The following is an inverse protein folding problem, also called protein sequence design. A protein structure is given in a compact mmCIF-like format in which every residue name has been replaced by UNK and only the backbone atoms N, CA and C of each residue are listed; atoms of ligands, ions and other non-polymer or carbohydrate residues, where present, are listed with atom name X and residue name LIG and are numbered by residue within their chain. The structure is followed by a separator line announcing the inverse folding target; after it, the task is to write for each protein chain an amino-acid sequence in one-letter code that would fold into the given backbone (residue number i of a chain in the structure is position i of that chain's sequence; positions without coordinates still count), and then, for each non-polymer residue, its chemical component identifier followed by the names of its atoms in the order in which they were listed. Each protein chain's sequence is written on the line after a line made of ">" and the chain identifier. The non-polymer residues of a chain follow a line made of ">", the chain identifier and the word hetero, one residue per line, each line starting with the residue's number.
data_IF_953175869127
#
_entry.id   IF_953175869127
#
_cell.length_a   1.000
_cell.length_b   1.000
_cell.length_c   1.000
_cell.angle_alpha   90.00
_cell.angle_beta   90.00
_cell.angle_gamma   90.00
#
_symmetry.space_group_name_H-M   'P 1'
#
loop_
_entity.id
_entity.type
_entity.pdbx_description
1 polymer ?
#
# COMPACT_ATOMS: atom_id res chain seq x y z
N UNK A 1 -27.48 -2.88 1.22
CA UNK A 1 -26.70 -3.57 2.57
C UNK A 1 -26.28 -4.84 2.83
N UNK A 2 -25.20 -5.43 3.32
CA UNK A 2 -25.26 -6.83 3.16
C UNK A 2 -25.41 -7.96 2.09
N UNK A 3 -25.36 -7.74 1.01
CA UNK A 3 -25.25 -8.08 -0.10
C UNK A 3 -24.16 -8.16 -1.10
N UNK A 4 -23.20 -7.11 -0.98
CA UNK A 4 -21.86 -6.85 -1.77
C UNK A 4 -20.72 -7.30 -0.86
N UNK A 5 -19.42 -7.73 -2.00
CA UNK A 5 -18.39 -8.22 -0.92
C UNK A 5 -18.04 -7.27 0.19
N UNK A 6 -17.96 -6.20 -0.46
CA UNK A 6 -17.79 -5.33 1.03
C UNK A 6 -18.42 -5.19 1.99
N UNK A 7 -19.64 -5.47 2.17
CA UNK A 7 -20.86 -5.32 3.22
C UNK A 7 -20.96 -6.90 4.05
N UNK A 8 -20.62 -7.99 3.61
CA UNK A 8 -20.50 -9.59 3.59
C UNK A 8 -19.16 -9.25 4.58
N UNK A 9 -18.14 -9.69 3.30
CA UNK A 9 -17.01 -9.97 4.01
C UNK A 9 -15.64 -8.98 4.46
N UNK A 10 -16.02 -7.46 4.30
CA UNK A 10 -14.85 -6.50 4.77
C UNK A 10 -13.88 -6.22 3.45
N UNK A 11 -13.30 -5.87 3.68
CA UNK A 11 -11.89 -5.54 2.45
C UNK A 11 -11.51 -6.73 2.24
N UNK A 12 -11.14 -7.25 3.60
CA UNK A 12 -10.48 -8.65 3.34
C UNK A 12 -11.34 -9.84 2.17
N UNK A 13 -12.19 -9.21 1.71
CA UNK A 13 -12.62 -10.19 0.54
C UNK A 13 -11.48 -10.50 -0.50
N UNK A 14 -10.98 -9.39 -0.38
CA UNK A 14 -9.66 -9.16 -1.68
C UNK A 14 -8.41 -10.34 -0.98
N UNK A 15 -8.70 -10.76 -0.14
CA UNK A 15 -7.20 -11.89 0.20
C UNK A 15 -7.60 -13.02 -0.86
N UNK A 16 -8.66 -13.91 -1.23
CA UNK A 16 -8.75 -14.86 -1.92
C UNK A 16 -8.31 -14.36 -3.39
N UNK A 17 -8.97 -12.69 -3.27
CA UNK A 17 -9.14 -12.51 -5.23
C UNK A 17 -7.69 -12.30 -5.63
N UNK A 18 -6.90 -11.85 -4.76
CA UNK A 18 -5.40 -11.81 -4.73
C UNK A 18 -4.54 -12.84 -4.98
N UNK A 19 -5.04 -13.87 -3.96
CA UNK A 19 -4.50 -15.08 -3.80
C UNK A 19 -4.52 -15.68 -5.29
N UNK A 20 -5.53 -16.06 -5.74
CA UNK A 20 -6.13 -16.75 -7.12
C UNK A 20 -5.19 -15.82 -8.29
N UNK A 21 -4.84 -15.04 -7.95
CA UNK A 21 -4.58 -14.32 -9.82
C UNK A 21 -3.10 -14.03 -8.98
N UNK A 22 -2.40 -14.77 -7.99
CA UNK A 22 -0.63 -14.70 -7.92
C UNK A 22 -0.46 -12.93 -7.42
N UNK A 23 -1.40 -12.07 -6.64
CA UNK A 23 -1.25 -10.96 -6.65
C UNK A 23 -0.72 -10.66 -4.95
N UNK A 24 -1.05 -11.24 -4.08
CA UNK A 24 -0.45 -11.43 -2.57
C UNK A 24 0.89 -11.36 -2.34
N UNK A 25 1.59 -10.52 -2.46
CA UNK A 25 3.03 -10.68 -2.12
C UNK A 25 2.96 -11.66 -0.83
N UNK A 26 4.14 -12.29 -0.56
CA UNK A 26 4.21 -13.22 0.31
C UNK A 26 5.83 -13.78 0.78
N UNK A 27 5.97 -13.29 2.43
CA UNK A 27 7.36 -13.68 2.42
C UNK A 27 8.58 -12.48 2.00
N UNK A 28 7.42 -11.20 2.69
CA UNK A 28 8.76 -10.02 2.34
C UNK A 28 8.83 -9.75 0.57
N UNK A 29 7.06 -10.22 0.08
CA UNK A 29 7.15 -10.02 -1.67
C UNK A 29 8.42 -11.00 -2.63
N UNK A 30 8.84 -12.52 -1.82
CA UNK A 30 9.80 -13.23 -2.24
C UNK A 30 8.65 -13.72 -3.39
N UNK A 31 7.37 -14.30 -2.86
CA UNK A 31 6.38 -15.40 -3.61
C UNK A 31 5.50 -13.82 -3.62
N UNK A 32 5.23 -14.55 -4.76
CA UNK A 32 3.52 -13.74 -5.36
C UNK A 32 2.56 -14.16 -4.71
N UNK A 33 2.03 -15.16 -3.95
CA UNK A 33 0.81 -15.86 -3.12
C UNK A 33 2.01 -16.89 -2.51
N UNK A 34 0.66 -17.29 -1.26
CA UNK A 34 1.27 -18.04 -0.48
C UNK A 34 1.35 -19.65 -1.09
N UNK A 35 0.42 -19.34 -2.33
CA UNK A 35 0.02 -21.38 -3.11
C UNK A 35 1.51 -20.94 -3.87
N UNK A 36 1.71 -20.33 -4.64
CA UNK A 36 3.04 -19.72 -4.96
C UNK A 36 4.57 -20.29 -4.22
N UNK A 37 4.58 -19.32 -3.18
CA UNK A 37 5.43 -19.93 -1.88
C UNK A 37 6.11 -21.56 -1.80
N UNK A 38 4.58 -22.27 -1.51
CA UNK A 38 4.55 -23.48 -1.43
C UNK A 38 4.57 -24.62 -2.56
N UNK A 39 4.30 -23.92 -3.64
CA UNK A 39 5.09 -24.37 -4.65
C UNK A 39 6.77 -24.44 -5.07
N UNK A 40 7.37 -23.64 -4.79
CA UNK A 40 8.65 -23.10 -4.75
C UNK A 40 9.46 -23.51 -3.60
N UNK A 41 8.96 -24.17 -2.75
CA UNK A 41 9.65 -24.19 -1.44
C UNK A 41 8.94 -25.62 -0.42
N UNK A 42 8.94 -26.56 -0.54
CA UNK A 42 8.45 -27.66 -0.04
C UNK A 42 8.56 -27.73 1.52
N UNK A 43 9.59 -26.82 1.83
CA UNK A 43 9.89 -26.73 3.21
C UNK A 43 8.75 -25.86 4.15
N UNK A 44 8.34 -25.28 3.51
CA UNK A 44 7.04 -24.33 3.70
C UNK A 44 5.37 -25.01 4.29
N UNK A 45 5.04 -25.03 5.12
CA UNK A 45 4.17 -25.76 5.59
C UNK A 45 2.73 -25.46 5.10
N UNK A 46 1.90 -26.97 4.60
CA UNK A 46 0.45 -27.10 3.87
C UNK A 46 -0.61 -25.60 4.44
N UNK A 47 -0.18 -25.34 5.79
CA UNK A 47 -0.98 -24.64 6.74
C UNK A 47 -0.65 -23.20 6.32
N UNK A 48 0.31 -22.97 5.70
CA UNK A 48 1.05 -21.44 5.16
C UNK A 48 -0.26 -21.17 3.89
N UNK A 49 -1.58 -20.65 4.31
CA UNK A 49 -2.70 -20.96 3.29
C UNK A 49 -3.52 -19.48 3.23
N UNK A 50 -3.18 -18.66 2.31
CA UNK A 50 -4.36 -17.47 2.43
C UNK A 50 -5.94 -17.16 2.35
N UNK A 51 -6.27 -18.61 2.38
CA UNK A 51 -7.77 -18.85 2.80
C UNK A 51 -7.90 -19.04 4.00
N UNK A 52 -7.05 -19.38 5.13
CA UNK A 52 -7.32 -19.44 6.29
C UNK A 52 -7.45 -17.45 6.92
N UNK A 53 -7.26 -16.47 6.50
CA UNK A 53 -6.95 -15.87 6.86
C UNK A 53 -8.07 -14.58 5.78
N UNK A 54 -8.90 -15.20 4.61
CA UNK A 54 -9.25 -14.88 4.38
C UNK A 54 -10.97 -14.23 4.68
N UNK A 55 -11.30 -12.94 3.87
CA UNK A 55 -12.81 -12.24 4.76
C UNK A 55 -13.56 -13.34 4.45
N UNK A 56 -14.37 -14.38 3.55
CA UNK A 56 -14.90 -15.43 4.19
C UNK A 56 -14.46 -16.41 5.57
N UNK A 57 -13.20 -16.62 5.76
CA UNK A 57 -13.04 -17.33 7.10
C UNK A 57 -12.81 -16.37 8.21
N UNK A 58 -12.43 -15.22 7.98
CA UNK A 58 -12.95 -14.79 9.57
C UNK A 58 -14.56 -14.56 9.47
N UNK A 59 -15.35 -13.83 8.75
CA UNK A 59 -16.68 -14.07 8.74
C UNK A 59 -17.89 -15.50 9.41
N UNK A 60 -16.84 -16.46 8.89
CA UNK A 60 -17.58 -18.03 9.55
C UNK A 60 -16.80 -18.10 11.01
N UNK A 61 -15.99 -17.28 11.46
CA UNK A 61 -15.27 -18.09 12.53
C UNK A 61 -15.10 -17.23 13.48
N UNK A 62 -14.82 -15.97 13.51
CA UNK A 62 -14.33 -15.11 14.70
C UNK A 62 -15.15 -13.42 13.99
N UNK A 63 -15.87 -13.30 13.24
CA UNK A 63 -17.04 -11.70 13.15
C UNK A 63 -18.22 -12.17 14.39
N UNK A 64 -17.96 -10.93 14.89
CA UNK A 64 -18.85 -10.46 16.54
C UNK A 64 -19.98 -9.59 16.38
N UNK A 65 -18.99 -8.50 15.10
CA UNK A 65 -20.12 -7.50 15.00
C UNK A 65 -19.78 -6.59 13.42
N UNK A 66 -20.58 -5.53 13.11
CA UNK A 66 -20.04 -4.93 11.65
C UNK A 66 -20.66 -3.94 11.78
N UNK A 67 -20.06 -2.76 12.75
CA UNK A 67 -19.83 -1.71 13.44
C UNK A 67 -19.88 -0.81 11.95
N UNK A 68 -19.94 0.50 11.85
CA UNK A 68 -20.21 1.36 10.86
C UNK A 68 -19.59 2.94 10.76
N UNK A 69 -18.77 3.32 9.62
CA UNK A 69 -18.44 5.10 10.05
C UNK A 69 -19.98 5.43 9.82
N UNK A 70 -19.81 6.83 9.95
CA UNK A 70 -20.64 8.16 10.05
C UNK A 70 -21.39 7.59 8.89
N UNK A 71 -22.49 7.41 8.77
CA UNK A 71 -23.79 8.00 7.47
C UNK A 71 -23.50 6.87 6.50
N UNK A 72 -22.68 5.65 6.77
CA UNK A 72 -21.82 4.84 5.74
C UNK A 72 -22.87 3.86 5.92
N UNK A 73 -23.64 3.46 4.32
CA UNK A 73 -24.40 2.74 3.99
C UNK A 73 -23.95 1.11 3.55
N UNK A 74 -22.61 1.16 3.53
CA UNK A 74 -21.58 -0.23 3.22
C UNK A 74 -21.22 -1.35 4.61
N UNK A 75 -21.38 -0.40 5.17
CA UNK A 75 -20.46 -1.51 6.65
C UNK A 75 -19.84 -2.14 6.62
N UNK A 76 -18.81 -1.82 5.60
CA UNK A 76 -17.75 -2.76 5.80
C UNK A 76 -16.67 -3.33 6.42
N UNK A 77 -16.70 -2.47 7.76
CA UNK A 77 -16.27 -2.66 8.92
C UNK A 77 -16.32 -4.01 9.36
N UNK A 78 -15.40 -5.18 9.86
CA UNK A 78 -15.47 -6.18 10.42
C UNK A 78 -15.23 -5.69 12.20
N UNK A 79 -15.73 -6.55 13.16
CA UNK A 79 -15.78 -6.55 14.53
C UNK A 79 -15.17 -8.08 14.86
N UNK A 80 -13.93 -8.50 15.08
CA UNK A 80 -13.64 -10.18 15.41
C UNK A 80 -13.37 -10.12 16.87
N UNK A 81 -13.90 -11.15 17.32
CA UNK A 81 -13.42 -11.77 18.86
C UNK A 81 -12.44 -12.79 19.20
N UNK A 82 -11.79 -12.74 19.65
CA UNK A 82 -10.39 -14.15 19.77
C UNK A 82 -10.24 -14.45 20.92
N UNK A 83 -9.94 -15.56 21.00
CA UNK A 83 -8.78 -15.92 22.56
C UNK A 83 -7.96 -16.99 22.25
N UNK A 84 -6.77 -16.86 22.37
CA UNK A 84 -5.50 -17.74 22.06
C UNK A 84 -4.73 -17.95 23.31
N UNK A 85 -3.84 -19.19 23.15
CA UNK A 85 -3.19 -19.25 24.14
C UNK A 85 -1.23 -18.96 23.94
N UNK A 86 -1.48 -17.45 24.79
CA UNK A 86 0.24 -16.78 24.26
C UNK A 86 1.16 -17.08 25.30
N UNK A 87 2.28 -18.15 24.88
CA UNK A 87 3.15 -18.44 25.98
C UNK A 87 2.46 -18.81 27.57
N UNK A 88 1.44 -19.09 27.80
CA UNK A 88 0.82 -20.24 28.69
C UNK A 88 -0.05 -19.18 29.33
N UNK A 89 -0.70 -17.86 28.55
CA UNK A 89 -1.30 -16.78 29.09
C UNK A 89 -2.52 -16.95 28.12
N UNK A 90 -3.79 -16.98 28.53
CA UNK A 90 -5.05 -16.21 27.70
C UNK A 90 -5.39 -15.28 27.45
N UNK A 91 -4.90 -14.90 26.22
CA UNK A 91 -5.04 -13.88 25.49
C UNK A 91 -6.44 -13.32 24.44
N UNK A 92 -7.21 -12.77 25.46
CA UNK A 92 -8.88 -12.68 25.25
C UNK A 92 -9.21 -11.41 23.95
N UNK A 93 -9.00 -10.88 22.86
CA UNK A 93 -9.04 -9.86 22.00
C UNK A 93 -10.35 -9.50 21.70
N UNK A 94 -10.85 -8.48 21.37
CA UNK A 94 -12.16 -7.85 20.79
C UNK A 94 -11.61 -6.69 19.63
N UNK A 95 -11.51 -6.93 18.75
CA UNK A 95 -10.69 -5.90 17.73
C UNK A 95 -11.88 -4.98 16.41
N UNK A 96 -12.00 -3.78 16.09
CA UNK A 96 -12.57 -3.58 15.31
C UNK A 96 -11.39 -3.58 13.58
N UNK A 97 -11.64 -3.62 12.22
CA UNK A 97 -10.70 -3.01 11.84
C UNK A 97 -9.98 -4.56 11.25
N UNK A 98 -10.52 -5.54 11.17
CA UNK A 98 -9.63 -6.76 10.60
C UNK A 98 -9.70 -6.63 9.03
N UNK A 99 -9.31 -5.47 8.53
CA UNK A 99 -8.65 -4.84 7.32
C UNK A 99 -7.91 -6.13 6.12
N UNK A 100 -7.99 -5.91 5.00
CA UNK A 100 -7.32 -6.55 3.89
C UNK A 100 -5.70 -6.66 4.07
N UNK A 101 -5.15 -5.26 4.51
CA UNK A 101 -3.80 -4.85 4.56
C UNK A 101 -3.32 -5.26 5.55
N UNK A 102 -4.19 -4.87 6.48
CA UNK A 102 -3.60 -5.43 8.25
C UNK A 102 -3.62 -7.04 8.48
N UNK A 103 -4.41 -8.00 7.55
CA UNK A 103 -4.11 -9.11 7.89
C UNK A 103 -3.34 -9.59 6.71
N UNK A 104 -3.25 -8.86 5.38
CA UNK A 104 -2.07 -9.70 4.93
C UNK A 104 -0.46 -8.73 5.52
N UNK A 105 -0.27 -8.11 6.11
CA UNK A 105 1.47 -7.37 6.25
C UNK A 105 1.68 -8.44 6.96
N UNK A 106 0.47 -8.60 8.74
CA UNK A 106 0.68 -9.30 9.73
C UNK A 106 0.78 -10.56 9.78
N UNK A 107 0.45 -11.07 8.60
CA UNK A 107 0.45 -12.46 8.44
C UNK A 107 0.84 -13.33 7.22
N UNK A 108 0.04 -13.49 5.74
CA UNK A 108 1.23 -13.50 4.61
C UNK A 108 2.51 -12.83 3.82
N UNK A 109 2.73 -11.66 4.17
CA UNK A 109 3.52 -10.99 3.97
C UNK A 109 4.66 -11.76 5.06
N UNK A 110 4.53 -12.06 6.27
CA UNK A 110 5.45 -12.23 7.76
C UNK A 110 5.73 -14.01 7.44
N UNK A 111 4.50 -14.66 6.60
CA UNK A 111 4.93 -16.18 6.64
C UNK A 111 4.07 -16.85 6.97
N UNK A 112 2.93 -16.71 7.77
CA UNK A 112 2.03 -17.33 8.60
C UNK A 112 0.31 -16.93 8.39
N UNK A 113 -0.37 -17.75 8.16
CA UNK A 113 -1.87 -17.49 8.31
C UNK A 113 -2.88 -17.97 9.32
N UNK A 114 -2.44 -17.60 10.83
CA UNK A 114 -2.94 -17.32 11.84
C UNK A 114 -4.32 -16.04 12.38
N UNK A 115 -4.95 -16.27 12.07
CA UNK A 115 -5.82 -15.50 11.95
C UNK A 115 -6.22 -14.89 13.35
N UNK A 116 -6.29 -15.81 13.96
CA UNK A 116 -6.50 -15.15 15.76
C UNK A 116 -5.50 -14.27 16.07
N UNK A 117 -4.05 -14.85 16.29
CA UNK A 117 -2.85 -14.28 16.30
C UNK A 117 -2.68 -12.97 15.40
N UNK A 118 -3.54 -12.85 14.61
CA UNK A 118 -3.38 -11.50 13.40
C UNK A 118 -4.66 -10.83 14.11
N UNK A 119 -5.57 -10.76 14.72
CA UNK A 119 -6.64 -10.46 15.72
C UNK A 119 -5.97 -9.76 16.46
N UNK A 120 -4.52 -10.49 17.70
CA UNK A 120 -4.15 -9.90 18.90
C UNK A 120 -3.30 -8.87 18.16
N UNK A 121 -2.64 -9.35 17.12
CA UNK A 121 -1.88 -8.18 16.34
C UNK A 121 -2.11 -7.01 16.15
N UNK A 122 -3.44 -6.70 15.47
CA UNK A 122 -4.28 -5.53 14.93
C UNK A 122 -4.36 -5.13 16.24
N UNK A 123 -4.90 -5.70 17.36
CA UNK A 123 -4.98 -4.99 18.50
C UNK A 123 -3.92 -4.31 19.44
N UNK A 124 -2.73 -4.39 19.43
CA UNK A 124 -1.58 -4.78 19.75
C UNK A 124 -1.22 -2.98 18.97
N UNK A 125 -1.34 -2.70 17.61
CA UNK A 125 -0.97 -1.71 16.77
C UNK A 125 -2.03 -0.62 17.19
N UNK A 126 -3.38 -1.00 17.03
CA UNK A 126 -4.45 -0.13 17.41
C UNK A 126 -4.00 0.89 18.97
N UNK A 127 -3.99 0.18 20.24
CA UNK A 127 -3.72 0.35 21.31
C UNK A 127 -2.26 1.74 21.12
N UNK A 128 -1.46 1.09 20.47
CA UNK A 128 0.02 1.95 20.03
C UNK A 128 0.00 2.91 19.28
N UNK A 129 -1.37 2.63 18.48
CA UNK A 129 -1.04 3.62 17.40
C UNK A 129 -0.29 3.65 16.18
N UNK A 130 -0.10 2.60 15.77
CA UNK A 130 1.13 1.92 14.78
C UNK A 130 0.67 1.69 13.51
N UNK A 131 1.05 1.66 12.38
CA UNK A 131 0.31 1.39 11.20
C UNK A 131 0.79 0.23 11.18
N UNK A 132 -0.46 -1.19 11.10
CA UNK A 132 -0.18 -2.04 10.63
C UNK A 132 0.77 -3.24 9.04
N UNK A 133 0.42 -1.87 8.06
CA UNK A 133 1.39 -2.18 6.82
C UNK A 133 2.77 -2.02 7.08
N UNK A 134 2.97 -1.04 7.99
CA UNK A 134 4.79 -1.14 8.36
C UNK A 134 4.83 -1.33 9.29
N UNK A 135 3.95 -1.87 10.15
CA UNK A 135 4.39 -3.02 11.20
C UNK A 135 4.77 -4.12 10.83
N UNK A 136 3.81 -5.14 9.94
CA UNK A 136 3.96 -6.21 9.28
C UNK A 136 5.31 -5.99 8.18
N UNK A 137 5.39 -5.49 7.33
CA UNK A 137 6.61 -5.36 6.22
C UNK A 137 7.89 -5.37 7.02
N UNK A 138 8.09 -4.29 8.23
CA UNK A 138 9.65 -4.30 8.86
C UNK A 138 9.60 -5.39 9.45
N UNK A 139 8.69 -6.33 10.15
CA UNK A 139 9.25 -7.42 10.54
C UNK A 139 9.08 -8.45 9.38
N UNK A 140 8.72 -8.00 8.30
CA UNK A 140 8.85 -9.31 6.80
C UNK A 140 10.68 -9.26 6.63
N UNK A 141 10.91 -7.87 6.72
CA UNK A 141 12.17 -7.52 6.24
C UNK A 141 13.14 -8.00 7.30
N UNK A 142 12.96 -8.05 8.58
CA UNK A 142 13.62 -8.26 9.66
C UNK A 142 13.75 -9.96 9.79
N UNK A 143 12.82 -10.48 8.98
CA UNK A 143 13.24 -12.18 9.10
C UNK A 143 13.85 -12.40 7.72
N UNK A 144 13.66 -11.89 6.89
CA UNK A 144 14.48 -12.08 5.39
C UNK A 144 15.88 -11.79 5.70
N UNK A 145 16.09 -10.66 6.73
CA UNK A 145 17.74 -9.83 7.06
C UNK A 145 17.89 -11.19 8.61
N UNK A 146 17.40 -11.64 8.98
CA UNK A 146 17.47 -12.49 9.90
C UNK A 146 18.20 -14.09 9.19
N UNK A 147 17.37 -14.40 8.18
CA UNK A 147 17.56 -15.88 7.35
C UNK A 147 19.33 -15.73 6.83
N UNK A 148 18.98 -13.75 6.20
CA UNK A 148 20.86 -13.57 5.78
C UNK A 148 21.75 -13.53 6.67
N UNK A 149 22.00 -13.69 7.74
CA UNK A 149 22.66 -13.74 8.67
C UNK A 149 23.21 -11.94 9.55
N UNK A 150 22.10 -11.12 9.20
CA UNK A 150 22.48 -9.80 9.24
C UNK A 150 22.30 -9.07 10.35
N UNK A 151 21.40 -9.67 10.87
CA UNK A 151 20.88 -8.74 12.47
C UNK A 151 21.40 -10.06 13.75
N UNK A 152 22.65 -10.79 13.59
CA UNK A 152 23.65 -11.87 14.57
C UNK A 152 23.84 -10.72 15.55
N UNK A 153 24.18 -9.77 15.82
CA UNK A 153 24.39 -8.74 16.31
C UNK A 153 23.71 -7.95 17.42
N UNK A 154 22.27 -8.20 17.30
CA UNK A 154 21.35 -7.96 17.69
C UNK A 154 20.18 -9.13 18.47
N UNK A 155 20.95 -9.79 18.25
CA UNK A 155 20.24 -11.61 19.23
C UNK A 155 20.11 -12.20 18.24
N UNK A 156 18.78 -13.40 18.04
CA UNK A 156 18.57 -14.35 17.26
C UNK A 156 17.74 -13.91 16.40
N UNK A 157 17.40 -12.20 16.53
CA UNK A 157 16.51 -12.25 15.33
C UNK A 157 15.09 -12.35 15.10
N UNK A 158 14.35 -12.85 14.08
CA UNK A 158 12.66 -13.24 14.33
C UNK A 158 12.94 -14.06 12.75
N UNK A 159 12.21 -15.33 13.50
CA UNK A 159 12.00 -16.26 12.58
C UNK A 159 10.87 -16.29 11.12
N UNK A 160 10.75 -16.82 10.10
CA UNK A 160 9.87 -16.49 9.05
C UNK A 160 8.00 -17.17 10.54
N UNK A 161 7.58 -16.68 9.88
CA UNK A 161 5.64 -17.15 10.86
C UNK A 161 5.94 -17.13 12.24
N UNK A 162 6.92 -17.11 12.86
CA UNK A 162 6.75 -16.78 14.41
C UNK A 162 6.01 -15.57 15.16
N UNK A 163 4.29 -16.32 14.56
CA UNK A 163 3.75 -14.75 15.39
C UNK A 163 3.27 -14.87 16.72
N UNK A 164 4.49 -15.66 17.28
CA UNK A 164 3.88 -15.48 18.90
C UNK A 164 5.26 -14.11 18.96
N UNK A 165 6.36 -14.08 18.34
CA UNK A 165 7.49 -13.80 18.59
C UNK A 165 7.11 -12.09 18.31
N UNK A 166 6.25 -11.90 16.77
CA UNK A 166 5.73 -10.82 16.55
C UNK A 166 4.63 -9.84 17.43
N UNK A 167 3.88 -10.91 18.10
CA UNK A 167 3.01 -10.33 19.09
C UNK A 167 3.87 -9.63 20.13
N UNK A 168 4.84 -9.87 20.52
CA UNK A 168 6.09 -9.28 21.70
C UNK A 168 6.83 -8.55 21.15
N UNK A 169 7.24 -8.52 19.55
CA UNK A 169 8.02 -7.63 19.34
C UNK A 169 7.11 -6.34 18.94
N UNK A 170 5.32 -6.09 18.53
CA UNK A 170 5.18 -5.40 18.51
C UNK A 170 5.03 -4.04 20.05
N UNK A 171 4.62 -4.95 20.88
CA UNK A 171 5.31 -3.67 21.77
C UNK A 171 6.56 -3.26 22.31
N UNK A 172 7.83 -4.13 21.65
CA UNK A 172 9.03 -3.92 22.60
C UNK A 172 8.85 -3.05 21.14
N UNK A 173 8.77 -2.77 19.97
CA UNK A 173 8.71 -1.66 18.67
C UNK A 173 8.27 -0.51 19.56
N UNK A 174 6.88 -0.45 20.07
CA UNK A 174 6.45 0.90 20.54
C UNK A 174 7.28 1.30 21.33
N UNK A 175 7.36 0.34 22.51
CA UNK A 175 8.73 1.06 23.50
C UNK A 175 10.05 1.24 23.75
N UNK A 176 10.10 1.22 22.12
CA UNK A 176 12.06 0.52 21.89
C UNK A 176 13.06 0.32 22.61
N UNK A 177 12.31 -1.04 23.09
CA UNK A 177 12.41 -1.39 24.50
C UNK A 177 13.74 -2.86 24.28
N UNK A 178 13.98 -2.95 23.03
CA UNK A 178 15.56 -3.66 22.55
C UNK A 178 16.34 -3.12 21.49
N UNK A 179 17.28 -3.23 21.22
CA UNK A 179 18.30 -2.60 19.85
C UNK A 179 17.42 -3.14 19.18
N UNK A 180 17.14 -4.55 18.84
CA UNK A 180 16.70 -4.89 17.50
C UNK A 180 15.20 -3.42 17.12
N UNK A 181 13.97 -3.92 18.40
CA UNK A 181 12.86 -3.13 18.23
C UNK A 181 13.48 -1.58 18.00
N UNK A 182 14.45 -0.71 18.77
CA UNK A 182 14.20 0.57 18.48
C UNK A 182 15.22 1.22 16.90
N UNK A 183 15.83 -0.01 16.57
CA UNK A 183 16.21 -0.47 14.73
C UNK A 183 15.08 -0.36 13.95
N UNK A 184 13.93 -1.62 14.25
CA UNK A 184 12.68 -1.28 13.71
C UNK A 184 11.83 -0.57 13.66
N UNK A 185 11.87 -0.04 14.58
CA UNK A 185 10.90 1.40 15.03
C UNK A 185 11.53 2.86 14.05
N UNK A 186 12.35 2.74 13.26
CA UNK A 186 12.80 3.74 12.46
C UNK A 186 12.41 3.21 11.01
N UNK A 187 12.34 2.20 11.03
CA UNK A 187 11.55 1.99 9.29
C UNK A 187 12.32 1.00 8.21
N UNK A 188 11.60 0.39 7.26
CA UNK A 188 12.91 -0.34 6.54
C UNK A 188 14.24 0.24 5.98
N UNK A 189 13.68 1.72 5.36
CA UNK A 189 15.16 2.70 4.96
C UNK A 189 16.04 2.47 5.56
N UNK A 190 15.89 3.06 7.08
CA UNK A 190 16.79 2.38 8.15
C UNK A 190 17.69 1.19 8.34
N UNK A 191 16.69 0.19 8.15
CA UNK A 191 17.29 -1.27 8.10
C UNK A 191 17.69 -1.57 7.04
N UNK A 192 17.87 -0.91 5.66
CA UNK A 192 18.34 -0.67 4.63
C UNK A 192 20.05 -0.33 4.40
N UNK A 193 19.80 1.10 5.11
CA UNK A 193 21.08 1.27 4.99
C UNK A 193 21.96 0.98 6.51
N UNK A 194 21.81 0.59 7.46
CA UNK A 194 21.93 -0.21 9.00
C UNK A 194 22.39 -1.89 8.67
N UNK A 195 21.84 -2.18 7.88
CA UNK A 195 22.14 -3.68 7.70
C UNK A 195 22.44 -4.12 6.66
N UNK A 196 22.55 -3.36 5.67
CA UNK A 196 23.02 -3.95 3.85
C UNK A 196 21.59 -4.38 3.52
N UNK A 197 20.68 -4.04 4.09
CA UNK A 197 19.10 -4.51 3.84
C UNK A 197 18.55 -3.82 2.54
N UNK A 198 19.24 -3.33 1.54
CA UNK A 198 18.55 -2.54 0.10
C UNK A 198 17.86 -3.41 -0.52
N UNK A 199 18.39 -4.99 -0.76
CA UNK A 199 17.35 -6.06 -1.63
C UNK A 199 16.48 -6.69 -0.64
N UNK A 200 15.94 -6.60 0.40
CA UNK A 200 14.79 -6.91 1.65
C UNK A 200 14.04 -5.56 1.83
N UNK A 201 14.02 -4.03 1.27
CA UNK A 201 13.37 -3.16 1.89
C UNK A 201 12.21 -3.31 0.06
N UNK A 202 10.82 -3.19 0.50
CA UNK A 202 9.52 -3.24 -0.29
C UNK A 202 9.22 -1.57 -0.36
N UNK A 203 10.10 -0.64 0.14
CA UNK A 203 9.93 0.93 0.13
C UNK A 203 9.61 1.61 -1.31
N UNK A 204 8.84 2.55 -1.14
CA UNK A 204 8.93 3.38 -2.54
C UNK A 204 8.95 5.14 -1.16
N UNK A 205 9.85 6.03 -1.58
CA UNK A 205 10.03 7.32 -0.58
C UNK A 205 9.82 6.87 0.95
N UNK A 206 10.22 5.66 1.51
CA UNK A 206 10.69 5.37 2.30
C UNK A 206 9.48 5.04 2.90
N UNK A 207 7.99 4.63 2.33
CA UNK A 207 6.98 3.80 2.79
C UNK A 207 6.97 2.99 1.94
N UNK A 208 6.64 1.57 2.65
CA UNK A 208 5.92 0.03 2.57
C UNK A 208 5.20 -0.46 1.59
N UNK A 209 5.14 -0.87 0.45
CA UNK A 209 3.85 -1.34 -0.28
C UNK A 209 2.84 -1.96 0.32
N UNK A 210 2.09 -1.67 -0.39
CA UNK A 210 0.72 -2.52 0.53
C UNK A 210 0.41 -3.51 -0.27
N UNK A 211 -0.99 -4.65 0.12
CA UNK A 211 -1.12 -6.37 -0.31
C UNK A 211 -1.08 -6.18 -1.63
N UNK A 212 -0.54 -5.37 -2.81
CA UNK A 212 -0.75 -5.74 -4.01
C UNK A 212 0.55 -5.63 -4.65
N UNK A 213 0.96 -7.04 -5.46
CA UNK A 213 1.99 -7.39 -6.26
C UNK A 213 2.38 -6.52 -7.07
N UNK A 214 3.39 -5.64 -7.67
CA UNK A 214 3.40 -4.93 -8.73
C UNK A 214 3.97 -5.67 -9.99
N UNK A 215 4.48 -6.64 -9.93
CA UNK A 215 4.28 -8.06 -11.09
C UNK A 215 3.42 -8.40 -11.59
N UNK A 216 2.45 -8.40 -10.81
CA UNK A 216 0.82 -8.67 -11.28
C UNK A 216 -0.01 -7.94 -11.54
N UNK A 217 0.28 -7.06 -10.94
CA UNK A 217 -0.64 -5.22 -10.76
C UNK A 217 -0.07 -4.44 -11.82
N UNK A 218 0.41 -4.21 -13.10
CA UNK A 218 1.25 -2.85 -13.14
C UNK A 218 1.00 -1.83 -13.21
N UNK A 219 -0.64 -1.57 -13.17
CA UNK A 219 -1.15 -0.28 -12.67
C UNK A 219 -0.80 0.00 -11.15
N UNK A 220 -0.42 -0.69 -10.24
CA UNK A 220 -0.47 -0.87 -8.57
C UNK A 220 1.41 -0.10 -8.70
N UNK A 221 2.31 -1.12 -9.57
CA UNK A 221 3.32 -0.52 -10.06
C UNK A 221 3.88 0.68 -10.40
N UNK A 222 3.29 1.37 -11.31
CA UNK A 222 3.34 3.27 -11.16
C UNK A 222 2.48 3.62 -9.97
N UNK A 223 1.94 3.23 -9.63
CA UNK A 223 0.91 3.83 -8.12
C UNK A 223 1.83 4.00 -6.96
N UNK A 224 2.39 2.92 -7.25
CA UNK A 224 3.34 2.79 -6.04
C UNK A 224 4.90 3.69 -6.38
N UNK A 225 5.41 3.77 -7.32
CA UNK A 225 6.60 4.26 -7.88
C UNK A 225 5.62 6.20 -7.72
N UNK A 226 4.87 6.22 -7.97
CA UNK A 226 4.43 7.83 -8.14
C UNK A 226 3.95 8.74 -7.41
N UNK A 227 2.71 7.59 -6.16
CA UNK A 227 2.60 8.47 -5.25
C UNK A 227 3.34 9.60 -4.43
N UNK A 228 2.75 10.20 -4.39
CA UNK A 228 3.47 12.12 -3.81
C UNK A 228 3.32 11.69 -2.29
N UNK A 229 2.80 10.66 -1.47
CA UNK A 229 3.09 10.60 0.19
C UNK A 229 4.09 9.00 -0.11
N UNK A 230 4.96 8.34 -0.71
CA UNK A 230 5.25 7.16 -1.02
C UNK A 230 4.37 5.89 -1.67
N UNK A 231 4.82 4.67 -1.31
CA UNK A 231 3.88 3.76 -1.93
C UNK A 231 2.69 3.10 -1.18
N UNK A 232 2.04 4.08 -1.75
CA UNK A 232 0.63 3.67 -1.08
C UNK A 232 -0.72 3.43 -2.42
N UNK A 233 -1.53 2.23 -2.00
CA UNK A 233 -2.42 1.83 -2.76
C UNK A 233 -3.86 3.07 -2.70
N UNK A 234 -3.61 3.56 -2.10
CA UNK A 234 -5.25 4.43 -2.02
C UNK A 234 -4.72 5.67 -2.80
N UNK A 235 -4.09 6.80 -3.30
CA UNK A 235 -3.83 7.66 -3.67
C UNK A 235 -4.35 6.86 -5.15
N UNK A 236 -4.30 6.09 -5.96
CA UNK A 236 -4.68 5.88 -7.42
C UNK A 236 -4.96 4.50 -7.21
N UNK A 237 -6.26 4.19 -6.66
CA UNK A 237 -6.55 2.44 -6.66
C UNK A 237 -6.66 1.76 -7.70
N UNK A 238 -5.68 1.44 -8.69
CA UNK A 238 -5.91 0.60 -10.13
C UNK A 238 -6.42 -0.48 -9.72
N UNK A 239 -6.39 -1.27 -9.36
CA UNK A 239 -7.10 -3.05 -8.41
C UNK A 239 -8.63 -2.80 -8.93
N UNK A 240 -9.51 -1.47 -8.67
CA UNK A 240 -10.12 -1.58 -8.95
C UNK A 240 -10.76 -1.82 -10.51
N UNK A 241 -10.43 -1.43 -11.79
CA UNK A 241 -10.00 -1.37 -13.03
C UNK A 241 -9.25 -2.83 -13.05
N UNK A 242 -8.28 -3.07 -12.60
CA UNK A 242 -7.14 -4.30 -12.80
C UNK A 242 -8.18 -5.66 -12.44
N UNK A 243 -8.55 -5.49 -11.26
CA UNK A 243 -9.16 -6.63 -10.59
C UNK A 243 -10.47 -6.96 -10.82
N UNK A 244 -11.76 -5.56 -10.55
CA UNK A 244 -12.36 -5.91 -10.28
C UNK A 244 -13.29 -4.94 -11.88
N UNK A 245 -13.06 -4.09 -12.63
CA UNK A 245 -13.44 -4.03 -13.75
C UNK A 245 -14.24 -2.77 -13.92
N UNK A 246 -13.48 -2.16 -12.79
CA UNK A 246 -14.67 -0.70 -12.69
C UNK A 246 -12.99 0.52 -12.48
N UNK A 247 -14.07 1.50 -13.79
CA UNK A 247 -14.85 1.79 -14.16
C UNK A 247 -14.89 0.98 -15.29
N UNK A 248 -13.68 0.55 -15.88
CA UNK A 248 -13.72 -0.57 -17.02
C UNK A 248 -12.31 -1.67 -17.12
N UNK A 249 -12.70 -2.78 -17.12
CA UNK A 249 -11.59 -3.39 -16.85
C UNK A 249 -10.78 -3.37 -17.66
N UNK A 250 -9.28 -3.09 -17.10
CA UNK A 250 -7.88 -3.48 -17.23
C UNK A 250 -7.52 -4.39 -17.59
N UNK A 251 -6.82 -4.93 -18.17
CA UNK A 251 -5.59 -6.20 -18.13
C UNK A 251 -4.92 -5.94 -17.15
N UNK A 252 -4.21 -7.01 -16.11
CA UNK A 252 -3.73 -6.56 -15.19
C UNK A 252 -2.08 -6.48 -15.29
N UNK A 253 -1.62 -7.39 -16.09
CA UNK A 253 -0.56 -7.99 -16.85
C UNK A 253 0.17 -6.96 -17.63
N UNK A 254 -0.98 -6.18 -18.39
CA UNK A 254 -0.96 -5.28 -19.73
C UNK A 254 -0.11 -3.46 -18.89
N UNK A 255 1.07 -3.15 -19.45
CA UNK A 255 1.56 -2.09 -18.89
C UNK A 255 1.26 -0.54 -19.73
N UNK A 256 0.91 -1.04 -21.24
CA UNK A 256 0.37 0.13 -22.03
C UNK A 256 -0.81 0.81 -21.03
N UNK A 257 -0.85 1.85 -21.29
CA UNK A 257 -1.76 2.77 -20.64
C UNK A 257 -2.12 2.75 -19.22
N UNK A 258 -0.99 2.08 -18.48
CA UNK A 258 -0.89 2.18 -17.09
C UNK A 258 -0.97 3.45 -16.37
N UNK A 259 -0.29 4.56 -17.16
CA UNK A 259 0.60 5.48 -16.28
C UNK A 259 -0.83 6.48 -16.76
N UNK A 260 -1.16 6.36 -17.64
CA UNK A 260 -2.49 7.64 -17.85
C UNK A 260 -3.65 7.06 -16.95
N UNK A 261 -3.81 5.70 -16.93
CA UNK A 261 -4.80 5.30 -15.83
C UNK A 261 -4.79 5.85 -14.47
N UNK A 262 -3.51 5.49 -13.82
CA UNK A 262 -2.66 5.80 -12.67
C UNK A 262 -3.20 7.20 -12.09
N UNK A 263 -2.81 8.29 -13.52
CA UNK A 263 -2.69 9.59 -12.98
C UNK A 263 -4.88 9.77 -13.24
N UNK A 264 -5.27 9.63 -13.71
CA UNK A 264 -6.61 9.60 -14.13
C UNK A 264 -7.13 9.28 -12.38
N UNK A 265 -7.04 8.18 -11.90
CA UNK A 265 -6.96 7.80 -10.56
C UNK A 265 -6.86 8.86 -9.56
N UNK A 266 -5.92 8.98 -9.49
CA UNK A 266 -5.21 10.27 -8.68
C UNK A 266 -5.57 11.18 -8.44
N UNK A 267 -6.16 11.96 -9.82
CA UNK A 267 -6.88 12.82 -9.95
C UNK A 267 -8.40 13.00 -9.07
N UNK A 268 -9.12 11.56 -9.83
CA UNK A 268 -10.75 11.17 -8.52
C UNK A 268 -10.39 10.99 -7.63
N UNK A 269 -9.13 10.81 -7.25
CA UNK A 269 -8.95 10.22 -5.58
C UNK A 269 -8.39 11.42 -4.88
N UNK A 270 -7.59 12.43 -5.04
CA UNK A 270 -7.50 14.21 -5.05
C UNK A 270 -9.27 14.73 -4.91
N UNK A 271 -10.25 14.68 -5.24
CA UNK A 271 -11.04 15.41 -5.55
C UNK A 271 -11.54 14.16 -3.83
N UNK A 272 -11.94 12.99 -4.22
CA UNK A 272 -13.00 12.62 -2.84
C UNK A 272 -11.81 12.67 -1.59
N UNK A 273 -10.62 12.81 -1.29
CA UNK A 273 -10.40 12.93 -0.59
C UNK A 273 -10.50 14.32 -0.17
N UNK A 274 -10.53 15.36 -1.11
CA UNK A 274 -10.90 16.66 -0.77
C UNK A 274 -12.58 17.13 -0.25
N UNK A 275 -13.07 16.15 -1.21
CA UNK A 275 -14.96 16.18 -0.35
C UNK A 275 -14.99 15.26 1.30
N UNK A 276 -13.74 14.83 1.57
CA UNK A 276 -13.91 13.85 2.68
C UNK A 276 -15.19 12.46 2.86
N UNK A 277 -14.89 11.79 1.15
CA UNK A 277 -15.98 10.83 1.10
C UNK A 277 -15.37 9.18 1.04
N UNK A 278 -15.58 8.52 1.92
CA UNK A 278 -14.49 7.28 1.79
C UNK A 278 -14.61 6.77 0.81
N UNK A 279 -13.04 6.40 0.23
CA UNK A 279 -12.91 5.36 -1.12
C UNK A 279 -13.79 4.68 -1.46
N UNK A 280 -14.05 3.35 -0.84
CA UNK A 280 -15.12 2.83 -1.28
C UNK A 280 -16.34 3.02 -2.16
N UNK A 281 -16.82 4.40 -1.88
CA UNK A 281 -18.17 5.22 -2.88
C UNK A 281 -17.57 5.36 -3.81
N UNK A 282 -16.43 4.97 -4.77
CA UNK A 282 -16.05 4.96 -6.34
C UNK A 282 -16.52 4.14 -7.15
N UNK A 283 -16.84 2.73 -6.47
CA UNK A 283 -16.77 1.66 -6.46
C UNK A 283 -18.58 1.76 -6.85
N UNK A 284 -18.82 2.99 -6.91
CA UNK A 284 -20.39 2.89 -7.58
C UNK A 284 -20.90 4.30 -7.96
N UNK A 285 -19.89 5.63 -7.80
CA UNK A 285 -19.70 7.15 -7.59
C UNK A 285 -18.73 6.87 -8.47
N UNK A 286 -19.32 8.42 -9.72
CA UNK A 286 -18.00 8.82 -10.60
C UNK A 286 -17.95 10.24 -10.21
N UNK A 287 -17.75 10.76 -11.17
CA UNK A 287 -17.25 12.17 -11.49
C UNK A 287 -18.74 12.67 -11.79
N UNK A 288 -19.81 12.43 -12.24
CA UNK A 288 -20.86 12.76 -12.67
C UNK A 288 -21.67 12.94 -10.94
N UNK A 289 -21.23 11.92 -10.39
CA UNK A 289 -22.09 11.90 -8.77
C UNK A 289 -21.69 13.05 -7.81
N UNK A 290 -19.98 12.90 -7.99
CA UNK A 290 -19.82 14.29 -7.27
C UNK A 290 -19.96 15.44 -7.73
N UNK A 291 -20.09 15.91 -9.37
CA UNK A 291 -20.29 17.16 -9.29
C UNK A 291 -21.67 17.50 -8.84
N UNK A 292 -22.74 16.61 -9.18
CA UNK A 292 -24.08 16.66 -8.69
C UNK A 292 -24.59 16.89 -7.17
N UNK A 293 -23.53 16.25 -6.40
CA UNK A 293 -23.43 16.27 -4.94
C UNK A 293 -22.57 17.65 -4.50
N UNK A 294 -21.58 18.31 -4.90
CA UNK A 294 -21.06 18.92 -4.71
C UNK A 294 -21.83 20.41 -4.97
N UNK A 295 -22.15 20.86 -6.31
CA UNK A 295 -23.18 21.77 -6.61
C UNK A 295 -24.49 21.75 -6.03
N UNK A 296 -25.41 20.68 -5.31
CA UNK A 296 -26.03 20.37 -4.46
C UNK A 296 -25.75 20.47 -2.97
N UNK A 297 -25.00 20.63 -2.71
CA UNK A 297 -24.47 21.14 -1.16
C UNK A 297 -23.53 22.61 -0.89
N UNK A 298 -22.82 22.91 -1.63
CA UNK A 298 -22.36 24.45 -2.07
C UNK A 298 -23.66 25.30 -2.12
N UNK A 299 -24.56 24.74 -3.56
CA UNK A 299 -25.38 25.78 -4.57
C UNK A 299 -24.23 26.60 -5.47
N UNK A 300 -23.24 25.84 -5.73
CA UNK A 300 -22.26 26.41 -6.82
C UNK A 300 -22.60 25.54 -8.28
N UNK A 301 -22.27 25.75 -9.75
CA UNK A 301 -22.61 25.00 -10.82
C UNK A 301 -21.11 24.79 -11.50
N UNK A 302 -20.44 23.61 -10.77
CA UNK A 302 -19.19 23.47 -11.44
C UNK A 302 -19.30 22.23 -12.43
N UNK A 303 -18.92 22.29 -13.75
CA UNK A 303 -18.75 20.85 -14.32
C UNK A 303 -17.36 19.73 -13.89
N UNK A 304 -18.37 19.37 -14.39
CA UNK A 304 -16.91 17.70 -14.52
C UNK A 304 -16.00 17.66 -15.09
N UNK A 305 -15.52 18.62 -16.12
CA UNK A 305 -13.84 19.14 -16.51
C UNK A 305 -13.42 20.05 -15.31
N UNK A 306 -14.16 21.11 -14.53
CA UNK A 306 -13.50 22.06 -13.64
C UNK A 306 -13.24 21.22 -12.48
N UNK A 307 -14.04 20.03 -12.17
CA UNK A 307 -13.74 19.29 -10.79
C UNK A 307 -12.87 18.32 -11.29
N UNK A 308 -12.79 17.47 -12.39
CA UNK A 308 -11.48 17.21 -12.81
C UNK A 308 -10.06 18.08 -12.84
N UNK A 309 -9.83 19.15 -13.62
CA UNK A 309 -9.06 20.11 -13.12
C UNK A 309 -8.59 20.73 -12.00
N UNK A 310 -10.36 20.23 -10.76
CA UNK A 310 -9.05 20.82 -9.83
C UNK A 310 -8.76 19.48 -8.75
N UNK A 311 -9.10 18.43 -9.35
CA UNK A 311 -8.28 16.98 -8.76
C UNK A 311 -7.11 17.51 -9.33
N UNK A 312 -6.51 17.39 -10.59
CA UNK A 312 -4.71 17.57 -11.14
C UNK A 312 -4.21 18.48 -10.67
N UNK A 313 -4.62 19.75 -10.04
CA UNK A 313 -4.63 20.76 -9.20
C UNK A 313 -4.09 20.62 -8.12
N UNK A 314 -4.83 19.42 -7.13
CA UNK A 314 -4.26 19.69 -5.87
C UNK A 314 -3.28 18.65 -6.44
N UNK A 315 -3.57 17.18 -6.93
CA UNK A 315 -1.86 16.30 -7.17
C UNK A 315 -0.78 17.22 -7.68
N UNK A 316 -0.97 17.99 -8.46
CA UNK A 316 0.21 18.69 -8.70
C UNK A 316 0.93 19.81 -8.36
N UNK A 317 0.06 20.28 -7.12
CA UNK A 317 0.41 20.91 -5.85
C UNK A 317 1.05 20.01 -4.88
N UNK A 318 0.72 19.27 -4.55
CA UNK A 318 1.26 17.73 -3.68
C UNK A 318 2.66 17.53 -4.48
N UNK A 319 2.80 17.32 -5.82
CA UNK A 319 3.82 17.21 -6.51
C UNK A 319 5.16 18.25 -6.90
N UNK A 320 4.33 19.22 -6.76
CA UNK A 320 5.50 20.21 -6.69
C UNK A 320 5.85 20.66 -5.23
N UNK A 321 5.19 20.45 -4.27
CA UNK A 321 5.68 20.32 -2.72
C UNK A 321 7.06 19.51 -2.63
N UNK A 322 6.73 18.39 -3.30
CA UNK A 322 7.78 17.01 -2.86
C UNK A 322 8.97 17.86 -4.44
N UNK A 323 8.74 18.38 -5.14
CA UNK A 323 9.78 18.69 -5.59
C UNK A 323 10.59 20.12 -5.52
N UNK A 324 10.34 20.56 -4.31
CA UNK A 324 10.80 21.47 -3.26
C UNK A 324 11.35 21.07 -2.15
N UNK A 325 11.28 19.31 -1.73
CA UNK A 325 12.05 19.01 -0.74
C UNK A 325 12.61 17.53 -1.96
N UNK A 326 12.97 18.11 -2.59
CA UNK A 326 14.08 17.43 -3.43
C UNK A 326 13.50 15.91 -4.26
N UNK A 327 12.33 15.62 -4.02
CA UNK A 327 11.97 14.74 -5.08
C UNK A 327 11.69 14.93 -6.45
N UNK A 328 12.33 13.88 -7.29
CA UNK A 328 12.03 14.10 -9.02
C UNK A 328 11.97 12.69 -9.44
N UNK A 329 12.41 12.54 -10.44
CA UNK A 329 12.28 10.89 -11.61
C UNK A 329 13.13 9.93 -10.66
N UNK A 330 13.98 10.42 -9.67
CA UNK A 330 14.74 9.04 -9.63
C UNK A 330 14.08 8.71 -8.05
N UNK A 331 13.32 9.30 -7.22
CA UNK A 331 12.66 9.01 -6.22
C UNK A 331 11.35 8.30 -6.94
N UNK A 332 10.83 8.32 -8.02
CA UNK A 332 9.87 7.15 -8.63
C UNK A 332 10.10 6.06 -8.87
N UNK A 333 10.54 5.27 -7.98
CA UNK A 333 10.93 3.66 -8.65
C UNK A 333 10.32 2.60 -7.54
N UNK A 334 10.86 1.38 -8.03
CA UNK A 334 10.71 0.47 -7.52
C UNK A 334 11.57 -0.32 -6.40
N UNK A 335 11.79 -1.50 -5.32
CA UNK A 335 12.10 -2.45 -5.26
C UNK A 335 12.70 -2.70 -6.57
N UNK A 336 13.79 -3.47 -6.42
CA UNK A 336 14.61 -4.03 -8.17
C UNK A 336 14.39 -5.43 -8.05
N UNK A 337 13.46 -5.82 -6.87
CA UNK A 337 12.93 -7.42 -7.28
C UNK A 337 11.94 -7.47 -7.74
N UNK A 338 11.17 -6.18 -8.38
CA UNK A 338 9.93 -5.78 -9.15
C UNK A 338 10.36 -5.78 -10.20
N UNK A 339 11.45 -5.43 -10.47
CA UNK A 339 11.85 -4.67 -11.92
C UNK A 339 12.63 -5.53 -12.80
N UNK A 340 12.67 -5.36 -13.74
CA UNK A 340 13.64 -6.31 -14.95
C UNK A 340 14.74 -6.10 -14.21
N UNK A 341 16.13 -7.02 -14.47
CA UNK A 341 17.52 -6.77 -13.84
C UNK A 341 18.35 -7.07 -12.90
N UNK A 342 19.21 -6.99 -11.98
CA UNK A 342 19.87 -6.95 -10.79
C UNK A 342 18.99 -6.74 -10.05
N UNK A 343 19.08 -7.89 -9.11
CA UNK A 343 17.83 -8.26 -8.01
C UNK A 343 16.57 -8.24 -8.33
N UNK A 344 16.31 -8.96 -9.39
CA UNK A 344 14.93 -9.45 -10.18
C UNK A 344 14.10 -10.41 -9.43
N UNK A 345 13.22 -10.39 -8.79
CA UNK A 345 12.56 -11.60 -8.62
C UNK A 345 10.65 -11.91 -9.44
N UNK A 346 11.37 -12.61 -10.51
CA UNK A 346 9.90 -12.44 -11.48
C UNK A 346 8.25 -13.35 -10.88
N UNK A 347 7.84 -12.52 -11.57
CA UNK A 347 6.41 -13.39 -11.09
C UNK A 347 6.21 -14.81 -10.71
N UNK A 348 5.30 -15.43 -10.15
CA UNK A 348 5.33 -17.17 -9.96
C UNK A 348 3.81 -17.10 -10.42
N UNK A 349 3.55 -18.64 -10.76
CA UNK A 349 2.27 -19.18 -10.60
C UNK A 349 1.52 -18.40 -11.53
N UNK A 350 0.29 -17.87 -11.24
CA UNK A 350 -1.05 -17.34 -12.48
C UNK A 350 -0.20 -16.15 -12.89
N UNK A 351 1.15 -15.23 -12.43
CA UNK A 351 2.56 -14.46 -12.96
C UNK A 351 3.70 -14.91 -13.75
N UNK A 352 3.81 -16.12 -13.51
CA UNK A 352 4.91 -16.76 -13.93
C UNK A 352 5.68 -15.86 -15.08
N UNK A 353 7.21 -15.38 -14.71
CA UNK A 353 8.05 -14.46 -15.49
C UNK A 353 7.77 -13.10 -15.50
N UNK A 354 6.47 -12.70 -14.73
CA UNK A 354 6.30 -10.95 -15.23
C UNK A 354 7.03 -10.27 -14.25
N UNK A 355 7.50 -9.16 -14.64
CA UNK A 355 7.88 -8.09 -13.91
C UNK A 355 7.15 -6.58 -14.09
N UNK A 356 7.70 -5.30 -13.45
CA UNK A 356 6.78 -4.09 -13.51
C UNK A 356 8.39 -3.57 -14.29
N UNK A 357 7.11 -3.17 -15.54
CA UNK A 357 7.60 -2.44 -16.65
C UNK A 357 7.75 -0.93 -16.29
N UNK A 358 8.12 -0.16 -15.13
CA UNK A 358 8.25 1.10 -14.94
C UNK A 358 8.58 1.96 -15.73
N UNK A 359 9.74 1.77 -16.35
CA UNK A 359 9.95 3.09 -17.32
C UNK A 359 9.31 3.61 -18.26
N UNK A 360 8.72 2.37 -18.94
CA UNK A 360 7.56 2.96 -20.22
C UNK A 360 6.21 3.84 -19.47
N UNK A 361 5.56 2.98 -18.57
CA UNK A 361 4.72 3.51 -17.63
C UNK A 361 5.10 4.73 -17.40
N UNK A 362 5.81 5.54 -16.90
CA UNK A 362 6.22 6.66 -16.38
C UNK A 362 6.36 7.23 -17.48
N UNK A 363 6.89 7.46 -18.51
CA UNK A 363 7.22 8.46 -19.61
C UNK A 363 5.66 8.72 -20.08
N UNK A 364 4.62 7.41 -20.27
CA UNK A 364 3.27 8.02 -20.34
C UNK A 364 2.26 9.07 -18.99
N UNK A 365 3.01 8.55 -17.81
CA UNK A 365 2.49 8.98 -16.91
C UNK A 365 2.54 10.40 -16.76
N UNK A 366 4.02 11.16 -17.07
CA UNK A 366 4.42 12.31 -17.33
C UNK A 366 4.14 13.14 -18.55
N UNK A 367 3.72 12.23 -19.74
CA UNK A 367 3.21 12.87 -20.80
C UNK A 367 1.29 13.45 -20.04
N UNK A 368 0.48 12.22 -19.64
CA UNK A 368 0.14 12.59 -19.41
C UNK A 368 -0.45 13.66 -17.97
N UNK A 369 0.74 14.19 -17.63
CA UNK A 369 0.47 14.91 -16.17
C UNK A 369 1.09 16.16 -16.91
N UNK A 370 1.77 16.16 -17.54
CA UNK A 370 2.75 17.61 -18.40
C UNK A 370 3.62 17.92 -17.57
N UNK A 371 4.49 16.82 -16.68
CA UNK A 371 5.56 17.18 -16.04
C UNK A 371 6.52 16.64 -16.98
N UNK A 372 8.55 17.21 -16.59
CA UNK A 372 9.09 16.60 -17.53
C UNK A 372 10.30 16.08 -15.80
N UNK A 373 10.20 14.39 -16.34
CA UNK A 373 11.38 14.16 -15.48
C UNK A 373 10.98 14.15 -13.68
N UNK A 374 9.76 13.65 -14.04
CA UNK A 374 8.82 13.56 -12.39
C UNK A 374 8.73 15.45 -11.97
N UNK A 375 9.09 16.60 -12.68
CA UNK A 375 8.77 17.41 -12.37
C UNK A 375 8.40 18.64 -12.91
N UNK A 376 7.48 18.70 -12.24
CA UNK A 376 6.35 20.11 -12.55
C UNK A 376 7.19 21.35 -13.08
N UNK A 377 6.87 21.70 -14.24
CA UNK A 377 7.47 22.66 -14.81
C UNK A 377 6.33 23.84 -14.31
N UNK A 378 7.61 24.83 -14.23
CA UNK A 378 6.37 26.27 -14.53
C UNK A 378 5.22 26.64 -15.23
N UNK A 379 5.36 26.08 -16.77
CA UNK A 379 4.29 26.28 -17.11
C UNK A 379 2.81 25.97 -16.78
N UNK A 380 2.79 24.54 -16.10
CA UNK A 380 2.28 23.66 -15.54
C UNK A 380 1.24 24.45 -14.53
N UNK A 381 2.37 25.11 -13.81
CA UNK A 381 1.56 25.74 -12.51
C UNK A 381 0.42 27.11 -12.99
N UNK A 382 1.15 27.39 -14.10
CA UNK A 382 0.19 28.71 -14.79
C UNK A 382 -1.31 27.93 -15.07
N UNK A 383 -0.65 26.83 -16.10
CA UNK A 383 -1.91 26.19 -16.45
C UNK A 383 -2.98 25.50 -15.52
N UNK A 384 -2.48 24.82 -14.50
CA UNK A 384 -3.31 24.97 -13.40
C UNK A 384 -3.54 25.82 -12.81
N UNK A 385 -3.21 27.27 -12.37
CA UNK A 385 -3.64 28.31 -11.88
C UNK A 385 -3.08 28.05 -10.29
N UNK A 386 -1.66 27.65 -10.15
CA UNK A 386 -1.00 27.66 -8.66
C UNK A 386 -0.12 28.38 -9.01
N UNK A 387 -0.54 29.45 -7.42
CA UNK A 387 0.36 30.72 -7.62
C UNK A 387 1.35 30.58 -6.81
N UNK A 388 2.36 30.94 -7.40
CA UNK A 388 4.35 30.30 -6.67
C UNK A 388 3.99 31.69 -6.03
N UNK A 389 4.62 31.88 -4.65
CA UNK A 389 5.17 32.88 -3.85
C UNK A 389 6.31 33.03 -3.48
N UNK A 390 6.94 33.53 -3.11
CA UNK A 390 8.36 34.17 -2.63
C UNK A 390 8.92 33.04 -1.68
N UNK A 391 9.92 32.24 -2.55
CA UNK A 391 10.55 30.97 -1.88
C UNK A 391 10.03 29.75 -2.22
N UNK A 392 8.68 29.66 -3.06
CA UNK A 392 8.65 28.22 -3.71
C UNK A 392 8.77 28.02 -4.85
N UNK A 393 9.93 28.42 -5.44
CA UNK A 393 10.35 28.13 -7.03
C UNK A 393 11.30 27.16 -7.13
N UNK A 394 10.80 26.06 -8.07
CA UNK A 394 12.31 25.07 -8.26
C UNK A 394 12.44 25.72 -9.28
N UNK A 395 13.72 26.06 -9.40
CA UNK A 395 14.36 26.76 -10.16
C UNK A 395 15.33 25.26 -10.59
N UNK A 396 14.76 24.82 -11.96
CA UNK A 396 16.15 24.08 -12.33
C UNK A 396 16.23 25.15 -13.69
N UNK A 397 17.31 25.76 -13.43
CA UNK A 397 18.28 26.45 -14.35
C UNK A 397 18.95 27.33 -13.90
N UNK A 398 20.42 27.29 -14.27
CA UNK A 398 21.75 28.29 -13.86
C UNK A 398 21.77 29.47 -13.25
N UNK A 399 21.43 29.44 -11.85
CA UNK A 399 21.70 30.38 -11.03
C UNK A 399 22.70 29.81 -9.35
N UNK A 400 23.71 30.58 -9.60
CA UNK A 400 24.35 30.50 -8.64
C UNK A 400 24.09 30.32 -7.00
N UNK A 401 24.38 30.09 -6.07
CA UNK A 401 23.81 29.75 -4.58
C UNK A 401 23.86 31.46 -4.21
N UNK A 402 22.66 31.91 -3.99
CA UNK A 402 23.42 33.12 -2.69
C UNK A 402 24.24 33.12 -1.76
N UNK A 403 25.31 33.31 -1.59
CA UNK A 403 26.19 33.79 -0.69
C UNK A 403 25.60 34.10 0.71
N UNK A 404 25.74 33.63 1.77
CA UNK A 404 25.31 34.43 3.24
C UNK A 404 25.44 35.73 3.08
N UNK A 405 23.99 35.99 4.00
CA UNK A 405 24.31 37.04 5.13
C UNK A 405 23.31 37.20 6.28
#
# INVERSE_FOLDING_TARGET
>A
PNEGGLSVYGTNVLMNVTEETSGLPARNGRYTSTEDAREADASIPEEFDAERVSGENVRENILVDEPTCHSCPVACKKEVETSIMHKGEEMNVRTESYEYESAWALGPNSGHTDRDEIAVMIQRCNDHGMDTIEAGNIMAMAMELTEKGKLEDLGDGIDWGDSSEMIDLLERIATRETELADHLAEGQAHMAEAFDGHGSTLTVKNQAIAAYDPRCMKGMGIGYATSNRGACHLRGYTPSAELLGIPEKADPYEWEGKGELCALFQDMHAISDSFDICKFNAFAEGIEEYVKQYNGMTGLEVSEDELMEAGDRIYTLERYYNNLNGFGREDDSLPARFLDGEGSVPGQGASEGEVCELDPMLEEYYARRGWVDGVVPDERLDDLGIEVGPGTGVSRGDSAAPADD
#
